data_IF_992947737879
#
_entry.id   IF_992947737879
#
_cell.length_a   1.000
_cell.length_b   1.000
_cell.length_c   1.000
_cell.angle_alpha   90.00
_cell.angle_beta   90.00
_cell.angle_gamma   90.00
#
_symmetry.space_group_name_H-M   'P 1'
#
loop_
_entity.id
_entity.type
_entity.pdbx_description
1 polymer ?
#
# COMPACT_ATOMS: atom_id res chain seq x y z
N UNK A 1 14.78 -15.08 -57.81
CA UNK A 1 13.94 -15.25 -56.43
C UNK A 1 14.73 -16.88 -56.33
N UNK A 2 15.86 -16.48 -55.50
CA UNK A 2 16.29 -17.77 -55.34
C UNK A 2 15.67 -18.51 -53.88
N UNK A 3 15.48 -19.64 -54.03
CA UNK A 3 14.39 -20.22 -52.90
C UNK A 3 15.83 -20.69 -51.71
N UNK A 4 15.80 -20.17 -50.84
CA UNK A 4 16.74 -20.28 -49.86
C UNK A 4 17.10 -22.07 -49.59
N UNK A 5 18.63 -22.33 -49.50
CA UNK A 5 18.94 -23.42 -49.54
C UNK A 5 18.33 -23.83 -47.69
N UNK A 6 17.58 -25.34 -47.74
CA UNK A 6 17.33 -26.01 -46.34
C UNK A 6 18.41 -26.13 -45.64
N UNK A 7 19.63 -26.03 -45.82
CA UNK A 7 20.57 -25.84 -44.57
C UNK A 7 20.56 -24.51 -44.05
N UNK A 8 20.68 -23.47 -44.80
CA UNK A 8 20.51 -22.05 -44.34
C UNK A 8 19.43 -21.80 -43.99
N UNK A 9 18.11 -21.78 -44.03
CA UNK A 9 16.65 -22.33 -43.17
C UNK A 9 16.89 -23.00 -41.46
N UNK A 10 17.54 -24.04 -41.79
CA UNK A 10 17.67 -25.00 -40.63
C UNK A 10 18.99 -24.05 -39.78
N UNK A 11 19.63 -23.50 -40.17
CA UNK A 11 20.72 -22.80 -39.61
C UNK A 11 20.11 -21.07 -38.98
N UNK A 12 19.71 -20.76 -39.65
CA UNK A 12 18.25 -19.51 -39.02
C UNK A 12 17.56 -20.02 -38.20
N UNK A 13 16.59 -21.25 -38.17
CA UNK A 13 15.93 -21.56 -37.31
C UNK A 13 16.46 -21.98 -35.82
N UNK A 14 17.93 -22.69 -35.44
CA UNK A 14 18.88 -22.85 -35.27
C UNK A 14 19.22 -21.71 -33.74
N UNK A 15 19.45 -20.83 -34.71
CA UNK A 15 19.79 -19.71 -34.32
C UNK A 15 19.03 -18.75 -33.44
N UNK A 16 17.63 -18.53 -34.20
CA UNK A 16 16.34 -18.07 -33.70
C UNK A 16 15.83 -19.06 -32.46
N UNK A 17 16.05 -19.89 -32.16
CA UNK A 17 15.45 -20.77 -31.28
C UNK A 17 16.54 -20.42 -30.00
N UNK A 18 17.61 -20.78 -30.25
CA UNK A 18 18.76 -19.99 -29.40
C UNK A 18 18.79 -18.34 -28.54
N UNK A 19 18.42 -17.28 -30.05
CA UNK A 19 17.76 -16.10 -29.16
C UNK A 19 16.84 -16.28 -28.57
N UNK A 20 15.58 -16.63 -28.79
CA UNK A 20 14.35 -16.93 -28.17
C UNK A 20 14.63 -17.91 -26.99
N UNK A 21 15.35 -18.63 -26.71
CA UNK A 21 15.61 -19.33 -25.48
C UNK A 21 16.82 -18.78 -24.28
N UNK A 22 17.43 -17.59 -24.56
CA UNK A 22 18.52 -17.12 -23.95
C UNK A 22 17.29 -15.75 -23.41
N UNK A 23 16.66 -15.05 -24.77
CA UNK A 23 15.45 -13.98 -24.58
C UNK A 23 14.74 -14.48 -23.05
N UNK A 24 14.45 -15.35 -22.60
CA UNK A 24 13.17 -15.93 -22.05
C UNK A 24 13.89 -16.33 -20.87
N UNK A 25 15.03 -16.84 -20.87
CA UNK A 25 15.88 -17.04 -19.50
C UNK A 25 16.14 -15.50 -18.53
N UNK A 26 16.60 -14.79 -20.04
CA UNK A 26 17.01 -13.45 -19.25
C UNK A 26 15.75 -12.34 -18.57
N UNK A 27 14.35 -12.65 -18.89
CA UNK A 27 12.90 -11.96 -18.94
C UNK A 27 12.67 -12.84 -17.41
N UNK A 28 13.12 -13.82 -17.48
CA UNK A 28 12.72 -15.07 -16.46
C UNK A 28 13.28 -14.17 -15.13
N UNK A 29 14.81 -14.07 -14.95
CA UNK A 29 15.44 -13.42 -14.45
C UNK A 29 15.01 -12.12 -13.71
N UNK A 30 15.33 -11.17 -14.88
CA UNK A 30 14.22 -10.07 -14.42
C UNK A 30 13.56 -9.98 -13.56
N UNK A 31 12.27 -10.68 -13.97
CA UNK A 31 11.19 -10.79 -13.50
C UNK A 31 11.33 -11.21 -11.97
N UNK A 32 12.47 -12.29 -11.76
CA UNK A 32 12.60 -12.73 -10.47
C UNK A 32 13.20 -12.19 -9.52
N UNK A 33 14.28 -10.84 -10.05
CA UNK A 33 14.79 -9.90 -9.49
C UNK A 33 13.63 -8.42 -8.60
N UNK A 34 13.02 -8.06 -10.48
CA UNK A 34 11.56 -7.35 -9.77
C UNK A 34 11.08 -7.57 -8.51
N UNK A 35 10.31 -9.00 -8.65
CA UNK A 35 9.67 -9.41 -7.64
C UNK A 35 10.27 -9.61 -6.28
N UNK A 36 11.70 -9.74 -6.38
CA UNK A 36 12.16 -9.71 -4.86
C UNK A 36 12.70 -8.17 -4.39
N UNK A 37 13.05 -7.70 -5.44
CA UNK A 37 12.67 -5.79 -4.50
C UNK A 37 11.67 -5.36 -4.61
N UNK A 38 10.40 -5.72 -5.08
CA UNK A 38 9.03 -5.05 -4.96
C UNK A 38 8.84 -6.05 -3.41
N UNK A 39 9.20 -7.51 -3.04
CA UNK A 39 9.08 -7.91 -1.83
C UNK A 39 9.23 -6.71 -0.95
N UNK A 40 11.13 -6.86 -1.14
CA UNK A 40 11.83 -6.00 -0.13
C UNK A 40 11.32 -4.86 0.52
N UNK A 41 10.79 -3.92 -0.91
CA UNK A 41 10.01 -2.58 -1.08
C UNK A 41 8.66 -2.58 -0.06
N UNK A 42 7.72 -3.27 0.12
CA UNK A 42 6.80 -3.41 0.60
C UNK A 42 7.13 -3.92 2.15
N UNK A 43 7.89 -5.16 2.54
CA UNK A 43 8.08 -4.97 3.94
C UNK A 43 8.86 -3.87 5.01
N UNK A 44 9.82 -3.29 3.79
CA UNK A 44 10.23 -1.74 4.56
C UNK A 44 9.71 -1.04 4.44
N UNK A 45 8.38 -0.37 3.53
CA UNK A 45 7.42 0.38 3.65
C UNK A 45 6.79 0.15 4.92
N UNK A 46 6.47 -1.08 4.74
CA UNK A 46 5.44 -1.45 6.16
C UNK A 46 6.14 -1.16 7.70
N UNK A 47 7.39 -1.57 7.63
CA UNK A 47 7.62 -1.43 9.26
C UNK A 47 8.26 0.17 9.06
N UNK A 48 8.54 1.09 7.97
CA UNK A 48 8.32 2.65 8.36
C UNK A 48 6.81 3.41 8.58
N UNK A 49 6.30 2.29 8.19
CA UNK A 49 4.92 2.93 8.79
C UNK A 49 4.10 2.96 9.72
N UNK A 50 4.59 1.33 10.21
CA UNK A 50 4.31 0.86 11.63
C UNK A 50 5.29 2.09 12.30
N UNK A 51 6.19 1.73 12.50
CA UNK A 51 6.94 2.72 13.15
C UNK A 51 6.75 4.51 13.15
N UNK A 52 5.94 4.81 11.89
CA UNK A 52 5.50 6.63 11.91
C UNK A 52 4.74 6.09 12.91
N UNK A 53 3.61 4.79 12.85
CA UNK A 53 2.21 5.17 14.01
C UNK A 53 2.99 5.38 15.25
N UNK A 54 3.44 4.53 15.86
CA UNK A 54 4.61 4.64 17.25
C UNK A 54 4.76 5.51 17.51
N UNK A 55 5.67 6.36 16.68
CA UNK A 55 6.14 7.63 17.11
C UNK A 55 4.72 8.87 17.13
N UNK A 56 4.07 8.83 15.86
CA UNK A 56 2.78 9.27 16.19
C UNK A 56 2.00 9.06 17.88
N UNK A 57 1.69 7.94 17.80
CA UNK A 57 1.25 7.56 19.29
C UNK A 57 2.45 8.34 20.40
N UNK A 58 3.79 8.37 20.21
CA UNK A 58 4.36 9.07 21.29
C UNK A 58 3.97 10.30 21.52
N UNK A 59 3.92 11.49 20.34
CA UNK A 59 4.19 12.81 20.13
C UNK A 59 2.69 12.99 20.90
N UNK A 60 1.80 12.34 20.22
CA UNK A 60 0.48 13.12 20.00
C UNK A 60 -0.46 12.57 21.15
N UNK A 61 -0.52 11.32 21.77
CA UNK A 61 -0.83 10.47 22.34
C UNK A 61 -0.34 10.29 23.90
N UNK A 62 0.53 11.01 24.30
CA UNK A 62 1.81 11.04 25.43
C UNK A 62 1.02 10.67 26.91
N UNK A 63 -0.14 10.61 26.71
CA UNK A 63 -1.30 10.71 28.53
C UNK A 63 -1.52 8.84 28.15
N UNK A 64 -1.95 8.14 27.14
CA UNK A 64 -2.33 6.95 26.98
C UNK A 64 -0.75 5.75 26.43
N UNK A 65 0.26 6.20 26.22
CA UNK A 65 1.29 5.51 25.86
C UNK A 65 2.70 6.18 26.61
N UNK A 66 3.30 4.96 27.52
CA UNK A 66 4.83 4.93 28.06
C UNK A 66 6.08 5.14 27.15
N UNK A 67 6.59 5.97 27.62
CA UNK A 67 7.86 5.96 26.34
C UNK A 67 8.44 4.65 25.99
N UNK A 68 8.72 4.02 27.50
CA UNK A 68 8.59 2.47 27.88
C UNK A 68 8.04 1.64 26.68
N UNK A 69 6.63 1.84 26.77
CA UNK A 69 5.96 1.00 25.75
C UNK A 69 5.90 1.22 24.09
N UNK A 70 6.19 2.51 23.54
CA UNK A 70 6.40 2.48 22.38
C UNK A 70 8.08 1.94 21.94
N UNK A 71 8.63 2.46 22.82
CA UNK A 71 10.15 1.39 22.72
C UNK A 71 10.40 -0.25 22.91
N UNK A 72 9.12 -0.71 23.16
CA UNK A 72 9.20 -1.89 23.33
C UNK A 72 8.79 -2.24 22.00
N UNK A 73 8.01 -1.67 21.44
CA UNK A 73 7.09 -1.72 20.38
C UNK A 73 7.75 -1.84 18.91
N UNK A 74 8.92 -0.81 19.44
CA UNK A 74 10.04 -0.37 18.53
C UNK A 74 10.58 -1.44 18.14
N UNK A 75 11.03 -1.99 18.81
CA UNK A 75 12.13 -3.61 19.40
C UNK A 75 11.32 -4.79 18.75
N UNK A 76 9.98 -4.67 19.31
CA UNK A 76 9.27 -5.74 18.26
C UNK A 76 8.92 -5.22 16.47
N UNK A 77 8.68 -4.56 16.41
CA UNK A 77 8.75 -3.82 14.63
C UNK A 77 10.04 -4.29 14.28
N UNK A 78 11.30 -4.23 14.92
CA UNK A 78 12.61 -4.54 14.38
C UNK A 78 13.03 -6.11 14.29
N UNK A 79 12.35 -6.63 15.24
CA UNK A 79 12.66 -8.25 15.27
C UNK A 79 11.22 -9.09 14.33
N UNK A 80 10.57 -8.22 13.87
CA UNK A 80 9.37 -8.47 13.05
C UNK A 80 10.35 -9.70 11.76
N UNK A 81 9.61 -11.11 11.84
CA UNK A 81 9.47 -11.69 10.03
C UNK A 81 8.43 -11.90 9.51
N UNK A 82 9.05 -11.55 8.55
CA UNK A 82 7.74 -11.94 7.31
C UNK A 82 7.57 -13.11 6.85
N UNK A 83 6.27 -14.23 6.93
CA UNK A 83 6.20 -15.30 6.67
C UNK A 83 5.65 -15.94 5.39
N UNK A 84 5.60 -16.33 4.52
CA UNK A 84 4.90 -16.53 2.79
C UNK A 84 3.92 -16.92 3.63
N UNK A 85 2.50 -16.58 3.28
CA UNK A 85 0.68 -16.63 3.14
C UNK A 85 0.77 -18.38 3.02
N UNK A 86 1.29 -19.16 1.83
CA UNK A 86 0.76 -20.45 1.67
C UNK A 86 1.08 -21.30 3.02
N UNK A 87 2.39 -20.79 3.18
CA UNK A 87 3.00 -21.79 4.42
C UNK A 87 1.83 -22.03 5.86
N UNK A 88 1.41 -20.68 6.09
CA UNK A 88 0.38 -20.27 7.50
C UNK A 88 -0.90 -20.87 6.75
N UNK A 89 -1.55 -20.75 5.77
CA UNK A 89 -3.14 -20.69 4.87
C UNK A 89 -3.11 -21.92 3.83
N UNK A 90 -1.49 -21.98 3.74
CA UNK A 90 -1.87 -23.50 3.01
C UNK A 90 -2.88 -22.93 1.70
N UNK A 91 -3.79 -24.13 0.97
CA UNK A 91 -4.69 -23.47 0.15
C UNK A 91 -5.52 -22.22 0.06
N UNK A 92 -5.46 -21.89 1.39
CA UNK A 92 -6.50 -20.86 1.34
C UNK A 92 -6.10 -19.61 1.02
N UNK A 93 -4.79 -19.42 1.06
CA UNK A 93 -3.91 -18.05 0.22
C UNK A 93 -4.72 -17.55 -0.85
N UNK A 94 -4.92 -18.53 -1.99
CA UNK A 94 -5.32 -18.08 -3.07
C UNK A 94 -6.34 -17.72 -3.12
N UNK A 95 -7.35 -18.19 -1.82
CA UNK A 95 -9.11 -17.62 -1.92
C UNK A 95 -9.10 -16.42 -1.33
N UNK A 96 -8.10 -16.16 -0.12
CA UNK A 96 -8.06 -15.03 0.30
C UNK A 96 -7.08 -13.75 -0.40
N UNK A 97 -6.25 -14.18 -1.12
CA UNK A 97 -5.31 -13.22 -2.26
C UNK A 97 -6.72 -13.19 -3.25
N UNK A 98 -7.36 -13.59 -3.88
CA UNK A 98 -8.62 -13.22 -4.86
C UNK A 98 -9.71 -12.31 -4.25
N UNK A 99 -10.40 -12.67 -3.18
CA UNK A 99 -10.66 -11.83 -2.12
C UNK A 99 -10.36 -10.63 -1.70
N UNK A 100 -9.05 -10.48 -1.52
CA UNK A 100 -8.40 -9.20 -1.34
C UNK A 100 -8.24 -8.34 -2.47
N UNK A 101 -7.85 -8.74 -3.28
CA UNK A 101 -7.94 -8.47 -4.56
C UNK A 101 -8.99 -7.50 -5.18
N UNK A 102 -10.28 -8.50 -5.04
CA UNK A 102 -11.75 -7.86 -5.57
C UNK A 102 -11.80 -7.22 -4.75
N UNK A 103 -11.56 -7.02 -3.04
CA UNK A 103 -11.82 -5.99 -2.81
C UNK A 103 -11.32 -4.69 -2.71
N UNK A 104 -10.28 -4.71 -3.13
CA UNK A 104 -9.28 -3.54 -3.70
C UNK A 104 -9.97 -2.49 -4.79
N UNK A 105 -10.25 -3.77 -5.62
CA UNK A 105 -10.93 -3.24 -6.96
C UNK A 105 -12.08 -2.76 -6.56
N UNK A 106 -12.70 -2.72 -6.09
CA UNK A 106 -14.10 -2.51 -5.24
C UNK A 106 -13.98 -0.82 -4.42
N UNK A 107 -13.34 -0.10 -4.45
CA UNK A 107 -13.17 1.14 -3.63
C UNK A 107 -14.64 2.12 -2.99
N UNK A 108 -15.75 1.69 -4.01
CA UNK A 108 -16.96 2.14 -2.94
C UNK A 108 -17.20 0.84 -2.33
N UNK A 109 -17.16 -0.34 -2.20
CA UNK A 109 -17.11 -1.68 -1.09
C UNK A 109 -16.52 -1.00 -0.11
N UNK A 110 -15.06 -0.79 -0.25
CA UNK A 110 -14.27 -0.34 0.88
C UNK A 110 -14.81 0.77 1.45
N UNK A 111 -14.98 2.23 0.68
CA UNK A 111 -15.40 3.22 1.55
C UNK A 111 -17.03 2.80 2.01
N UNK A 112 -17.88 2.20 1.86
CA UNK A 112 -19.25 1.66 2.43
C UNK A 112 -18.42 1.02 3.87
N UNK A 113 -17.71 -0.20 3.75
CA UNK A 113 -17.23 -0.86 4.96
C UNK A 113 -17.13 0.12 5.56
N UNK A 114 -15.65 1.07 5.61
CA UNK A 114 -15.34 1.89 6.08
C UNK A 114 -16.08 2.88 7.09
N UNK A 115 -17.10 3.14 6.16
CA UNK A 115 -18.38 3.90 7.23
C UNK A 115 -19.30 2.89 7.63
N UNK A 116 -19.37 2.24 7.69
CA UNK A 116 -20.30 0.97 8.03
C UNK A 116 -19.62 0.81 9.37
N UNK A 117 -18.22 0.70 9.46
CA UNK A 117 -17.04 0.19 10.43
C UNK A 117 -16.73 1.25 11.64
N UNK A 118 -16.68 2.53 11.25
CA UNK A 118 -16.94 3.91 11.96
C UNK A 118 -18.40 3.54 13.06
N UNK A 119 -19.78 3.15 12.13
CA UNK A 119 -20.67 3.38 13.35
C UNK A 119 -20.65 2.68 14.18
N UNK A 120 -20.47 1.17 13.86
CA UNK A 120 -20.78 0.10 15.25
C UNK A 120 -19.38 0.23 15.81
N UNK A 121 -18.24 0.64 15.46
CA UNK A 121 -16.86 0.78 16.61
C UNK A 121 -16.21 1.82 16.34
N UNK A 122 -16.30 3.06 17.12
CA UNK A 122 -15.74 4.43 16.96
C UNK A 122 -13.52 3.97 17.50
N UNK A 123 -13.82 3.67 18.56
CA UNK A 123 -12.72 3.23 18.90
C UNK A 123 -11.64 2.46 18.27
N UNK A 124 -12.47 1.25 17.47
CA UNK A 124 -11.24 0.82 16.44
C UNK A 124 -11.12 0.83 15.31
N UNK A 125 -11.96 2.04 14.64
CA UNK A 125 -11.67 2.81 13.23
C UNK A 125 -10.75 3.32 13.00
N UNK A 126 -9.62 3.68 13.79
CA UNK A 126 -8.32 4.13 13.16
C UNK A 126 -7.36 3.03 12.64
N UNK A 127 -7.20 1.92 14.06
CA UNK A 127 -6.92 0.53 13.33
C UNK A 127 -7.61 0.02 11.88
N UNK A 128 -8.73 0.13 11.99
CA UNK A 128 -8.67 -0.91 10.84
C UNK A 128 -8.37 -0.33 9.46
N UNK A 129 -8.68 1.56 9.86
CA UNK A 129 -8.30 2.42 8.49
C UNK A 129 -6.75 2.08 8.03
N UNK A 130 -5.88 2.21 9.24
CA UNK A 130 -4.65 1.59 8.99
C UNK A 130 -3.95 0.68 8.40
N UNK A 131 -4.65 -0.51 8.82
CA UNK A 131 -4.98 -1.89 8.33
C UNK A 131 -5.26 -2.27 6.70
N UNK A 132 -6.31 -1.13 6.61
CA UNK A 132 -6.87 -1.32 5.07
C UNK A 132 -5.84 -0.32 4.52
N UNK A 133 -5.39 0.50 4.59
CA UNK A 133 -4.01 1.47 3.92
C UNK A 133 -2.98 1.20 4.34
N UNK A 134 -2.40 0.21 4.95
CA UNK A 134 -0.99 -0.61 4.78
C UNK A 134 -0.90 -1.92 3.74
N UNK A 135 -1.98 -2.62 4.50
CA UNK A 135 -1.95 -4.11 4.09
C UNK A 135 -2.62 -3.99 3.10
N UNK A 136 -4.12 -3.30 2.34
CA UNK A 136 -4.86 -3.20 1.06
C UNK A 136 -4.40 -2.69 -0.19
N UNK A 137 -3.72 -1.79 0.38
CA UNK A 137 -3.14 -0.31 -0.89
C UNK A 137 -2.10 -0.35 -0.41
N UNK A 138 -1.28 -1.28 0.01
CA UNK A 138 0.08 -1.18 0.27
C UNK A 138 1.01 -0.27 0.59
N UNK A 139 0.01 0.84 1.14
CA UNK A 139 1.15 2.42 1.44
C UNK A 139 0.81 3.06 -0.37
N UNK A 140 0.19 2.65 -0.69
CA UNK A 140 0.06 3.71 -2.38
C UNK A 140 1.71 3.70 -2.99
N UNK A 141 2.89 2.73 -2.92
CA UNK A 141 3.63 2.22 -3.17
C UNK A 141 3.97 2.41 -4.78
N UNK A 142 2.59 1.03 -5.33
CA UNK A 142 2.36 1.15 -6.62
C UNK A 142 1.30 2.22 -6.68
N UNK A 143 1.52 2.76 -8.33
CA UNK A 143 0.29 3.68 -8.90
C UNK A 143 -1.14 3.30 -8.87
N UNK A 144 -1.18 2.12 -8.96
CA UNK A 144 -2.96 1.21 -9.09
C UNK A 144 -3.22 1.54 -8.20
N UNK A 145 -2.61 1.36 -6.57
CA UNK A 145 -3.03 1.55 -5.61
C UNK A 145 -3.44 2.64 -5.32
N UNK A 146 -2.63 3.57 -5.49
CA UNK A 146 -2.86 5.20 -5.41
C UNK A 146 -4.12 5.57 -6.11
N UNK A 147 -4.38 5.12 -7.67
CA UNK A 147 -5.01 4.91 -7.97
C UNK A 147 -6.92 4.87 -7.33
N UNK A 148 -6.66 3.71 -7.38
CA UNK A 148 -7.68 3.20 -6.36
C UNK A 148 -8.51 3.85 -5.09
N UNK A 149 -6.99 3.65 -3.93
CA UNK A 149 -7.21 4.73 -2.75
C UNK A 149 -8.16 6.16 -3.07
N UNK A 150 -7.77 7.18 -3.87
CA UNK A 150 -8.12 8.46 -4.65
C UNK A 150 -9.44 8.05 -5.02
N UNK A 151 -9.96 7.20 -5.26
CA UNK A 151 -11.39 6.73 -5.63
C UNK A 151 -12.56 6.28 -4.49
N UNK A 152 -11.58 5.60 -2.97
CA UNK A 152 -11.78 5.28 -1.85
C UNK A 152 -12.34 6.93 -1.10
N UNK A 153 -11.28 7.63 -1.14
CA UNK A 153 -10.91 9.26 -0.41
C UNK A 153 -12.78 9.61 -1.28
N UNK A 154 -12.65 9.86 -2.52
CA UNK A 154 -13.88 9.97 -3.61
C UNK A 154 -15.04 9.93 -3.27
N UNK A 155 -15.95 8.45 -2.40
CA UNK A 155 -16.86 7.78 -2.06
C UNK A 155 -16.48 8.26 -0.72
N UNK A 156 -15.91 8.41 0.04
CA UNK A 156 -16.23 9.08 1.52
C UNK A 156 -16.47 10.31 1.59
N UNK A 157 -15.87 11.17 0.69
CA UNK A 157 -16.74 12.48 0.15
C UNK A 157 -17.40 12.16 0.52
N UNK A 158 -18.70 11.01 -0.48
CA UNK A 158 -19.82 11.50 -0.38
C UNK A 158 -20.70 10.81 0.43
N UNK A 159 -19.71 9.65 1.17
CA UNK A 159 -20.98 8.87 1.92
C UNK A 159 -20.90 9.69 3.44
N UNK A 160 -19.98 10.45 4.14
CA UNK A 160 -19.63 11.24 4.93
C UNK A 160 -19.89 12.65 4.62
N UNK A 161 -19.11 13.66 4.07
CA UNK A 161 -19.00 15.12 3.99
C UNK A 161 -20.07 15.47 3.34
N UNK A 162 -21.22 14.64 2.31
CA UNK A 162 -22.11 15.45 1.31
C UNK A 162 -23.44 15.02 2.85
N UNK A 163 -23.38 14.02 3.26
CA UNK A 163 -24.03 14.01 4.14
C UNK A 163 -24.55 14.11 5.87
N UNK A 164 -23.27 15.34 5.91
CA UNK A 164 -22.63 16.21 6.86
C UNK A 164 -23.21 16.76 7.73
N UNK A 165 -23.98 17.66 8.50
CA UNK A 165 -24.62 18.81 8.43
C UNK A 165 -23.55 20.04 8.70
N UNK A 166 -22.63 19.46 9.03
CA UNK A 166 -21.37 20.16 9.59
C UNK A 166 -20.02 19.69 8.56
N UNK A 167 -19.67 19.83 8.02
CA UNK A 167 -18.29 18.95 7.13
C UNK A 167 -17.32 19.68 8.09
N UNK A 168 -17.26 21.18 8.12
CA UNK A 168 -16.20 21.50 8.68
C UNK A 168 -15.63 20.90 10.26
N UNK A 169 -16.44 20.81 10.91
CA UNK A 169 -16.95 20.33 11.88
C UNK A 169 -16.05 18.77 12.17
N UNK A 170 -16.67 18.09 11.58
CA UNK A 170 -16.43 16.83 11.37
C UNK A 170 -14.59 16.65 10.78
N UNK A 171 -14.60 17.53 9.60
CA UNK A 171 -12.65 17.53 9.54
C UNK A 171 -11.93 17.97 10.12
N UNK A 172 -12.31 19.09 11.17
CA UNK A 172 -11.71 19.54 12.44
C UNK A 172 -11.08 18.36 13.44
N UNK A 173 -12.09 17.33 14.29
CA UNK A 173 -12.29 16.17 14.67
C UNK A 173 -11.36 15.48 13.62
N UNK A 174 -11.34 15.15 12.49
CA UNK A 174 -10.16 14.29 12.29
C UNK A 174 -10.73 12.78 12.38
N UNK A 175 -11.44 12.42 13.24
CA UNK A 175 -11.96 10.95 13.71
C UNK A 175 -12.77 10.46 12.60
N UNK A 176 -12.88 10.90 11.38
CA UNK A 176 -14.08 9.96 10.83
C UNK A 176 -12.84 9.30 9.49
N UNK A 177 -13.93 8.13 9.14
CA UNK A 177 -12.88 7.47 7.25
C UNK A 177 -11.80 8.56 7.06
N UNK A 178 -12.68 9.44 6.46
CA UNK A 178 -12.08 10.15 5.16
C UNK A 178 -11.19 11.20 5.91
N UNK A 179 -11.18 11.63 7.02
CA UNK A 179 -9.96 12.15 7.61
C UNK A 179 -8.71 11.45 8.17
N UNK A 180 -8.99 10.48 8.62
CA UNK A 180 -7.55 9.75 8.58
C UNK A 180 -6.72 8.76 7.36
N UNK A 181 -8.04 8.75 6.67
CA UNK A 181 -7.65 8.12 5.45
C UNK A 181 -6.84 9.18 4.60
N UNK A 182 -7.42 10.40 4.40
CA UNK A 182 -7.06 11.38 3.77
C UNK A 182 -5.41 11.55 4.17
N UNK A 183 -5.65 12.16 5.72
CA UNK A 183 -4.00 12.08 6.65
C UNK A 183 -2.89 11.15 6.12
N UNK A 184 -3.76 10.11 5.93
CA UNK A 184 -2.52 8.81 5.27
C UNK A 184 -1.67 8.83 4.13
N UNK A 185 -2.91 9.17 3.18
CA UNK A 185 -2.16 9.50 1.81
C UNK A 185 -1.51 10.24 2.01
N UNK A 186 -1.64 11.86 2.44
CA UNK A 186 -0.98 13.26 1.99
C UNK A 186 0.29 13.22 2.52
N UNK A 187 0.48 12.51 4.11
CA UNK A 187 1.82 12.15 4.54
C UNK A 187 2.76 10.83 3.56
N UNK A 188 1.95 10.62 3.02
CA UNK A 188 2.79 9.48 1.81
C UNK A 188 3.08 9.89 0.75
N UNK A 189 2.15 11.05 -0.10
CA UNK A 189 3.01 11.38 -0.93
C UNK A 189 4.79 12.09 -1.07
N UNK A 190 5.36 11.57 -1.06
CA UNK A 190 6.62 12.51 -1.54
C UNK A 190 6.48 13.64 -2.24
N UNK A 191 6.32 13.92 -3.45
CA UNK A 191 5.72 15.15 -4.20
C UNK A 191 4.85 15.86 -3.06
N UNK A 192 3.90 15.72 -2.01
CA UNK A 192 3.61 16.70 -0.90
C UNK A 192 4.86 17.11 0.01
N UNK A 193 5.51 16.09 0.25
CA UNK A 193 6.84 16.71 1.21
C UNK A 193 7.48 17.34 0.81
N UNK A 194 8.26 17.27 -0.41
CA UNK A 194 8.81 18.03 -1.46
C UNK A 194 8.63 19.16 -1.36
N UNK A 195 7.16 19.81 -2.04
CA UNK A 195 6.37 20.70 -1.86
C UNK A 195 6.31 21.65 -0.70
N UNK A 196 6.10 21.03 0.48
CA UNK A 196 6.00 21.55 1.64
C UNK A 196 7.22 21.65 2.21
N UNK A 197 8.60 21.32 1.83
CA UNK A 197 9.85 21.40 2.48
C UNK A 197 10.63 22.63 1.85
N UNK A 198 10.19 22.91 0.56
CA UNK A 198 10.50 23.54 -0.45
C UNK A 198 9.51 25.26 -0.22
N UNK A 199 8.55 24.89 0.38
CA UNK A 199 7.54 26.00 0.63
C UNK A 199 7.75 26.86 1.67
N UNK A 200 8.23 26.07 2.66
CA UNK A 200 8.05 26.30 3.98
C UNK A 200 9.80 26.55 4.46
N UNK A 201 10.64 26.14 3.85
CA UNK A 201 12.18 26.59 3.75
C UNK A 201 12.80 27.70 3.95
N UNK A 202 12.24 28.54 3.02
CA UNK A 202 12.65 30.52 3.62
C UNK A 202 11.80 30.66 4.50
N UNK A 203 10.59 30.41 4.65
CA UNK A 203 9.75 31.43 5.90
C UNK A 203 10.31 30.48 7.59
N UNK A 204 10.78 29.49 7.61
CA UNK A 204 11.09 28.55 8.36
C UNK A 204 12.61 28.41 8.98
N UNK A 205 13.56 28.49 8.61
CA UNK A 205 14.62 28.39 8.44
C UNK A 205 15.10 29.98 8.19
#
# INVERSE_FOLDING_TARGET
>A
MVKPDIHTLAHHLKQERLYVTSEKQLIQRLNCEVLKTAERLYRTAWIAKQQRINLDRLILTSAEASPAECCLHAKVLESTQFVDGYKILGFQESIYGEFLGRLRENPRLVASCLVAGERLNQEHTQGVIHTVFTSLYGNCIMQEDEIYLLQVLRYLVEFELKESDNPRRLLRRGTCAFSILFKLFSEGLYSAKLFLTATLHEPIM
#
